data_IF_207157907279
#
_entry.id   IF_207157907279
#
_cell.length_a   1.000
_cell.length_b   1.000
_cell.length_c   1.000
_cell.angle_alpha   90.00
_cell.angle_beta   90.00
_cell.angle_gamma   90.00
#
_symmetry.space_group_name_H-M   'P 1'
#
loop_
_entity.id
_entity.type
_entity.pdbx_description
1 polymer ?
#
# COMPACT_ATOMS: atom_id res chain seq x y z
N UNK A 1 -22.96 -18.07 10.17
CA UNK A 1 -22.74 -17.90 8.78
C UNK A 1 -20.85 -18.63 8.85
N UNK A 2 -21.20 -19.65 7.89
CA UNK A 2 -19.87 -20.06 7.59
C UNK A 2 -19.02 -19.58 6.29
N UNK A 3 -18.29 -18.75 6.77
CA UNK A 3 -17.49 -18.20 5.77
C UNK A 3 -16.15 -19.29 4.97
N UNK A 4 -16.72 -19.81 3.91
CA UNK A 4 -15.14 -20.56 3.30
C UNK A 4 -14.27 -19.82 2.08
N UNK A 5 -13.25 -20.05 2.40
CA UNK A 5 -12.65 -18.72 2.15
C UNK A 5 -11.48 -19.43 1.44
N UNK A 6 -11.36 -19.05 0.05
CA UNK A 6 -10.49 -19.11 -0.98
C UNK A 6 -8.91 -18.68 -0.89
N UNK A 7 -8.03 -18.95 -0.05
CA UNK A 7 -7.05 -19.39 0.79
C UNK A 7 -6.10 -18.57 -0.91
N UNK A 8 -5.70 -19.38 -1.57
CA UNK A 8 -5.19 -19.42 -2.62
C UNK A 8 -5.47 -18.01 -3.82
N UNK A 9 -6.71 -17.61 -3.86
CA UNK A 9 -7.17 -16.20 -4.36
C UNK A 9 -6.99 -14.93 -3.90
N UNK A 10 -6.87 -14.73 -2.10
CA UNK A 10 -6.90 -14.25 -1.20
C UNK A 10 -5.40 -14.13 -1.43
N UNK A 11 -4.85 -15.28 -1.24
CA UNK A 11 -3.04 -14.74 -1.60
C UNK A 11 -2.42 -13.92 -2.24
N UNK A 12 -3.14 -14.48 -3.71
CA UNK A 12 -2.51 -14.16 -4.76
C UNK A 12 -2.89 -12.76 -5.56
N UNK A 13 -4.16 -12.49 -4.61
CA UNK A 13 -4.59 -10.63 -4.53
C UNK A 13 -3.93 -9.63 -3.82
N UNK A 14 -3.22 -10.37 -2.77
CA UNK A 14 -2.25 -9.80 -2.04
C UNK A 14 -1.10 -9.47 -2.63
N UNK A 15 -0.12 -10.19 -3.12
CA UNK A 15 0.88 -10.74 -4.00
C UNK A 15 0.84 -9.50 -5.27
N UNK A 16 -0.47 -9.02 -6.15
CA UNK A 16 -1.00 -8.64 -7.08
C UNK A 16 -0.80 -7.47 -6.38
N UNK A 17 -1.55 -6.63 -5.13
CA UNK A 17 -1.46 -5.28 -4.92
C UNK A 17 -0.30 -4.98 -4.50
N UNK A 18 0.75 -5.35 -3.72
CA UNK A 18 1.69 -5.31 -3.70
C UNK A 18 2.76 -5.09 -4.32
N UNK A 19 2.87 -5.89 -5.58
CA UNK A 19 3.61 -5.43 -6.76
C UNK A 19 3.02 -3.94 -7.61
N UNK A 20 1.92 -4.12 -8.00
CA UNK A 20 0.99 -2.55 -8.51
C UNK A 20 1.70 -1.67 -7.52
N UNK A 21 2.01 -1.99 -5.86
CA UNK A 21 1.85 -0.65 -4.91
C UNK A 21 3.59 -0.67 -4.99
N UNK A 22 4.39 -1.49 -5.53
CA UNK A 22 6.02 -1.22 -5.38
C UNK A 22 6.12 -0.26 -6.73
N UNK A 23 5.57 -0.77 -7.70
CA UNK A 23 5.85 -0.17 -9.12
C UNK A 23 5.37 1.34 -9.22
N UNK A 24 4.30 1.00 -8.61
CA UNK A 24 3.78 3.01 -8.22
C UNK A 24 4.55 3.92 -7.63
N UNK A 25 5.36 3.15 -6.37
CA UNK A 25 5.94 3.78 -5.82
C UNK A 25 7.55 3.94 -6.41
N UNK A 26 8.11 2.79 -6.69
CA UNK A 26 9.30 3.31 -7.87
C UNK A 26 9.26 4.71 -8.52
N UNK A 27 8.05 4.87 -9.29
CA UNK A 27 7.82 5.94 -10.05
C UNK A 27 7.56 7.79 -9.77
N UNK A 28 7.75 7.29 -8.02
CA UNK A 28 7.29 9.07 -7.33
C UNK A 28 8.91 8.74 -7.50
N UNK A 29 9.03 10.49 -7.89
CA UNK A 29 10.26 11.29 -7.39
C UNK A 29 10.21 11.79 -5.79
N UNK A 30 11.42 12.48 -5.35
CA UNK A 30 11.48 13.01 -3.68
C UNK A 30 10.50 13.95 -3.58
N UNK A 31 10.30 14.76 -4.77
CA UNK A 31 8.98 15.60 -4.59
C UNK A 31 7.72 15.56 -4.67
N UNK A 32 7.31 14.38 -5.33
CA UNK A 32 6.46 13.92 -5.17
C UNK A 32 6.26 12.76 -3.64
N UNK A 33 7.03 12.38 -3.37
CA UNK A 33 6.54 11.59 -1.86
C UNK A 33 6.65 12.45 -0.75
N UNK A 34 7.19 13.98 -0.95
CA UNK A 34 7.15 14.91 -0.25
C UNK A 34 5.67 15.93 -0.34
N UNK A 35 4.81 15.35 -1.23
CA UNK A 35 3.93 15.78 -1.38
C UNK A 35 2.62 15.94 -0.05
N UNK A 36 1.86 17.30 0.09
CA UNK A 36 1.01 17.13 0.99
C UNK A 36 -0.34 16.37 0.77
N UNK A 37 -0.55 15.36 2.08
CA UNK A 37 -1.96 14.41 1.46
C UNK A 37 -3.12 15.35 2.69
N UNK A 38 -4.06 14.73 2.20
CA UNK A 38 -5.20 15.18 2.92
C UNK A 38 -5.16 14.70 4.43
N UNK A 39 -4.47 13.88 5.01
CA UNK A 39 -4.29 13.90 6.31
C UNK A 39 -3.47 14.89 7.21
N UNK A 40 -4.05 15.50 8.10
CA UNK A 40 -3.28 16.67 8.54
C UNK A 40 -1.57 16.15 8.63
N UNK A 41 -0.92 16.94 8.46
CA UNK A 41 0.85 16.88 8.71
C UNK A 41 1.30 15.88 7.98
N UNK A 42 0.44 14.95 7.03
CA UNK A 42 1.04 13.97 6.32
C UNK A 42 1.07 14.11 5.07
N UNK A 43 2.52 13.27 4.47
CA UNK A 43 2.94 13.22 3.36
C UNK A 43 2.21 12.55 2.24
N UNK A 44 2.60 12.56 1.20
CA UNK A 44 2.37 10.56 0.64
C UNK A 44 3.11 9.72 0.97
N UNK A 45 4.62 9.55 1.14
CA UNK A 45 5.14 8.93 2.63
C UNK A 45 4.70 8.83 3.40
N UNK A 46 4.24 9.27 4.53
CA UNK A 46 3.75 8.98 5.52
C UNK A 46 2.35 7.95 5.51
N UNK A 47 1.59 8.28 4.18
CA UNK A 47 0.48 7.42 3.95
C UNK A 47 0.92 6.24 3.48
N UNK A 48 2.19 6.00 2.20
CA UNK A 48 2.92 4.68 2.41
C UNK A 48 2.95 3.89 3.75
N UNK A 49 4.23 4.52 4.49
CA UNK A 49 4.71 4.10 5.74
C UNK A 49 3.78 3.54 7.20
N UNK A 50 2.55 4.22 6.90
CA UNK A 50 1.17 3.91 7.75
C UNK A 50 0.46 2.55 6.98
N UNK A 51 0.61 2.07 5.77
CA UNK A 51 -0.08 1.20 5.26
C UNK A 51 0.72 -0.08 5.21
N UNK A 52 2.29 -0.02 5.00
CA UNK A 52 3.32 -0.90 5.00
C UNK A 52 3.90 -1.57 6.56
N UNK A 53 3.59 -0.47 7.94
CA UNK A 53 3.78 -0.72 9.32
C UNK A 53 2.92 -1.66 9.71
N UNK A 54 1.99 -2.16 9.14
CA UNK A 54 0.59 -3.15 9.62
C UNK A 54 1.30 -4.59 8.96
N UNK A 55 2.38 -4.33 8.38
CA UNK A 55 2.92 -5.76 7.74
C UNK A 55 3.81 -6.32 8.13
N UNK A 56 4.24 -7.28 9.38
CA UNK A 56 6.19 -7.78 9.39
C UNK A 56 6.00 -9.05 9.10
#
# INVERSE_FOLDING_TARGET
MNIELDRARIIDGLEQIWAEWTDWATGLSDEDWATPSRCPGWTVQDNLAHIIGTER
#
